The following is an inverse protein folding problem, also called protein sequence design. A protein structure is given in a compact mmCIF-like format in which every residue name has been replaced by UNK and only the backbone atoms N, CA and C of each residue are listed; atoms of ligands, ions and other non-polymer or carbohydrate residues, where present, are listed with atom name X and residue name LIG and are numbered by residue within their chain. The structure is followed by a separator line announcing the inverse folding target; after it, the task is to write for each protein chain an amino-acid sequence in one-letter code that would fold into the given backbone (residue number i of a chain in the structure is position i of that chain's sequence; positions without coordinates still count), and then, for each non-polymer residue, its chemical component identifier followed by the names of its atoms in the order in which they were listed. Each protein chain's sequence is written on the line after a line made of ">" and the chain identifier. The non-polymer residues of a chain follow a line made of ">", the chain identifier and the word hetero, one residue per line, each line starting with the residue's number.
data_IF_073167122394
#
_entry.id   IF_073167122394
#
_cell.length_a   1.000
_cell.length_b   1.000
_cell.length_c   1.000
_cell.angle_alpha   90.00
_cell.angle_beta   90.00
_cell.angle_gamma   90.00
#
_symmetry.space_group_name_H-M   'P 1'
#
loop_
_entity.id
_entity.type
_entity.pdbx_description
1 polymer ?
#
# COMPACT_ATOMS: atom_id res chain seq x y z
N UNK A 1 17.90 28.02 45.48
CA UNK A 1 17.20 26.48 45.21
C UNK A 1 15.98 26.26 44.39
N UNK A 2 15.32 27.28 44.03
CA UNK A 2 14.18 26.74 42.96
C UNK A 2 13.88 27.49 41.28
N UNK A 3 15.11 28.42 41.28
CA UNK A 3 15.15 28.82 40.23
C UNK A 3 15.72 28.08 38.82
N UNK A 4 17.19 27.49 39.91
CA UNK A 4 17.98 26.48 38.47
C UNK A 4 17.08 25.29 37.88
N UNK A 5 16.20 24.24 38.74
CA UNK A 5 15.45 23.38 38.47
C UNK A 5 14.31 23.95 37.85
N UNK A 6 13.68 25.18 37.59
CA UNK A 6 12.26 26.10 36.68
C UNK A 6 13.29 25.38 35.54
N UNK A 7 14.31 27.01 35.46
CA UNK A 7 15.24 26.97 33.99
C UNK A 7 15.16 25.02 33.56
N UNK A 8 15.55 24.21 34.36
CA UNK A 8 16.00 23.41 33.81
C UNK A 8 14.85 22.36 33.28
N UNK A 9 13.50 22.15 33.53
CA UNK A 9 12.36 21.97 33.51
C UNK A 9 11.83 23.01 32.11
N UNK A 10 12.01 23.71 31.69
CA UNK A 10 11.73 24.74 30.83
C UNK A 10 12.31 24.50 29.56
N UNK A 11 14.16 24.13 29.76
CA UNK A 11 14.91 23.42 28.82
C UNK A 11 14.67 22.44 28.14
N UNK A 12 14.39 21.27 29.14
CA UNK A 12 13.57 20.18 28.67
C UNK A 12 12.32 19.94 27.91
N UNK A 13 11.41 20.59 28.59
CA UNK A 13 10.28 21.01 27.78
C UNK A 13 10.29 21.62 26.17
N UNK A 14 11.31 22.97 25.99
CA UNK A 14 11.45 23.31 24.76
C UNK A 14 12.24 21.95 23.72
N UNK A 15 13.37 21.35 24.71
CA UNK A 15 14.19 20.46 23.63
C UNK A 15 13.23 19.11 23.47
N UNK A 16 11.86 18.46 23.93
CA UNK A 16 11.11 17.82 23.83
C UNK A 16 10.54 18.14 22.58
N UNK A 17 9.95 19.69 22.81
CA UNK A 17 8.95 20.02 21.52
C UNK A 17 9.46 20.04 20.47
N UNK A 18 10.64 20.49 20.27
CA UNK A 18 11.78 20.73 19.08
C UNK A 18 11.87 19.20 18.23
N UNK A 19 12.10 18.34 19.56
CA UNK A 19 11.91 16.56 19.01
C UNK A 19 10.65 16.06 18.89
N UNK A 20 9.29 16.24 19.09
CA UNK A 20 8.12 16.25 18.51
C UNK A 20 8.35 16.95 17.48
N UNK A 21 8.35 17.92 17.24
CA UNK A 21 8.21 18.85 15.39
C UNK A 21 8.43 18.05 14.67
N UNK A 22 10.05 17.43 14.94
CA UNK A 22 11.31 16.88 14.26
C UNK A 22 10.77 15.51 13.96
N UNK A 23 9.88 14.71 14.73
CA UNK A 23 9.27 13.06 14.45
C UNK A 23 8.04 13.83 14.02
N UNK A 24 7.24 14.34 14.30
CA UNK A 24 6.34 15.22 12.68
C UNK A 24 6.49 14.58 11.61
N UNK A 25 7.69 15.84 11.63
CA UNK A 25 8.00 16.28 10.37
C UNK A 25 8.58 14.88 9.55
N UNK A 26 9.33 13.82 10.44
CA UNK A 26 9.88 12.72 9.70
C UNK A 26 9.05 11.59 9.31
N UNK A 27 7.92 11.72 10.48
CA UNK A 27 6.47 11.09 10.48
C UNK A 27 5.47 11.09 8.73
N UNK A 28 5.92 12.80 8.21
CA UNK A 28 5.01 13.25 7.31
C UNK A 28 5.58 12.63 6.41
N UNK A 29 7.27 12.98 6.18
CA UNK A 29 7.82 12.42 5.27
C UNK A 29 7.88 11.14 5.00
N UNK A 30 7.48 10.41 5.81
CA UNK A 30 7.85 8.83 5.64
C UNK A 30 6.34 8.26 5.18
N UNK A 31 5.38 8.86 5.27
CA UNK A 31 4.05 8.77 4.93
C UNK A 31 4.36 9.46 3.65
N UNK A 32 4.63 10.42 2.84
CA UNK A 32 4.85 10.50 1.67
C UNK A 32 5.56 9.77 0.53
N UNK A 33 6.98 9.22 1.41
CA UNK A 33 7.65 8.31 0.15
C UNK A 33 6.71 6.61 -0.02
N UNK A 34 6.25 6.10 1.33
CA UNK A 34 5.17 5.24 0.98
C UNK A 34 4.09 5.28 0.45
N UNK A 35 3.75 6.71 0.09
CA UNK A 35 2.37 6.23 -0.89
C UNK A 35 2.60 6.89 -1.90
N UNK A 36 4.18 7.43 -2.74
CA UNK A 36 4.58 7.35 -3.80
C UNK A 36 5.23 6.27 -4.32
N UNK A 37 5.90 5.32 -3.30
CA UNK A 37 6.09 4.14 -3.77
C UNK A 37 5.19 3.22 -4.05
N UNK A 38 4.54 3.14 -3.28
CA UNK A 38 3.14 2.21 -3.55
C UNK A 38 2.26 2.71 -4.69
N UNK A 39 2.09 3.99 -5.00
CA UNK A 39 1.41 4.49 -6.10
C UNK A 39 2.24 3.64 -7.69
N UNK A 40 3.45 4.05 -7.35
CA UNK A 40 4.67 3.90 -8.82
C UNK A 40 4.42 2.35 -8.58
N UNK A 41 4.50 1.18 -7.38
CA UNK A 41 4.79 -0.14 -7.92
C UNK A 41 3.10 -0.36 -8.33
N UNK A 42 2.04 -0.08 -7.68
CA UNK A 42 1.08 -0.39 -8.54
C UNK A 42 0.54 -0.21 -9.95
N UNK A 43 0.95 1.19 -10.51
CA UNK A 43 0.61 1.86 -11.58
C UNK A 43 1.77 1.18 -12.67
N UNK A 44 3.02 0.44 -12.15
CA UNK A 44 3.91 -0.20 -12.92
C UNK A 44 3.31 -1.88 -13.05
N UNK A 45 3.09 -2.57 -12.14
CA UNK A 45 1.92 -3.68 -11.93
C UNK A 45 1.15 -3.37 -13.00
N UNK A 46 0.18 -2.76 -13.15
CA UNK A 46 -0.89 -1.92 -13.67
C UNK A 46 -0.53 -1.89 -15.36
N UNK A 47 0.44 -1.37 -16.03
CA UNK A 47 1.46 -1.18 -16.91
C UNK A 47 1.85 -2.65 -17.49
N UNK A 48 2.40 -3.59 -16.52
CA UNK A 48 3.17 -4.65 -16.86
C UNK A 48 1.95 -5.93 -17.23
N UNK A 49 0.86 -6.05 -16.69
CA UNK A 49 -0.19 -6.85 -16.99
C UNK A 49 -0.88 -6.49 -17.62
N UNK A 50 -1.67 -4.90 -17.89
CA UNK A 50 -2.50 -4.60 -19.18
C UNK A 50 -1.56 -4.79 -20.45
N UNK A 51 0.07 -4.36 -20.60
CA UNK A 51 0.60 -4.74 -21.96
C UNK A 51 0.50 -5.96 -22.52
N UNK A 52 0.57 -7.03 -21.34
CA UNK A 52 0.64 -8.33 -21.79
C UNK A 52 -0.57 -9.02 -21.21
N UNK A 53 -1.23 -8.28 -21.22
CA UNK A 53 -2.54 -8.82 -21.35
C UNK A 53 -3.06 -10.17 -22.00
N UNK A 54 -3.11 -11.48 -21.98
CA UNK A 54 -3.38 -12.44 -23.00
C UNK A 54 -4.44 -12.85 -23.25
N UNK A 55 -4.28 -13.29 -24.35
CA UNK A 55 -6.15 -13.96 -24.90
C UNK A 55 -6.85 -14.53 -23.53
N UNK A 56 -8.38 -14.04 -23.15
CA UNK A 56 -8.72 -15.05 -21.60
C UNK A 56 -8.57 -13.77 -20.21
N UNK A 57 -7.90 -12.36 -20.41
CA UNK A 57 -8.14 -11.89 -19.25
C UNK A 57 -8.78 -10.38 -19.72
N UNK A 58 -9.54 -10.08 -19.18
CA UNK A 58 -10.56 -8.95 -18.93
C UNK A 58 -9.56 -7.65 -18.82
N UNK A 59 -8.84 -6.60 -19.29
CA UNK A 59 -7.96 -5.92 -19.26
C UNK A 59 -8.87 -4.39 -18.11
N UNK A 60 -10.06 -4.51 -18.50
CA UNK A 60 -11.11 -3.87 -18.28
C UNK A 60 -10.50 -4.14 -16.07
N UNK A 61 -10.89 -5.20 -15.94
CA UNK A 61 -10.79 -6.00 -14.62
C UNK A 61 -9.71 -5.64 -13.56
N UNK A 62 -8.12 -5.91 -14.68
CA UNK A 62 -7.37 -5.83 -14.20
C UNK A 62 -7.71 -4.29 -13.80
N UNK A 63 -7.35 -3.47 -14.40
CA UNK A 63 -7.27 -2.01 -14.11
C UNK A 63 -8.34 -1.45 -12.98
N UNK A 64 -10.07 -2.39 -12.62
CA UNK A 64 -10.63 -1.68 -11.36
C UNK A 64 -9.85 -2.60 -10.51
N UNK A 65 -9.27 -3.43 -10.39
CA UNK A 65 -8.94 -4.38 -9.10
C UNK A 65 -8.00 -3.54 -8.91
N UNK A 66 -6.73 -3.35 -9.23
CA UNK A 66 -5.30 -2.50 -9.09
C UNK A 66 -5.69 -0.84 -8.81
N UNK A 67 -6.82 0.16 -9.05
CA UNK A 67 -7.30 1.01 -8.22
C UNK A 67 -8.20 1.05 -6.95
N UNK A 68 -8.88 -0.22 -7.35
CA UNK A 68 -9.76 -0.76 -6.25
C UNK A 68 -8.72 -1.20 -4.93
N UNK A 69 -7.24 -1.34 -5.09
CA UNK A 69 -6.41 -1.66 -4.13
C UNK A 69 -5.57 -0.67 -3.69
N UNK A 70 -5.46 0.25 -4.55
CA UNK A 70 -4.84 1.88 -4.48
C UNK A 70 -5.75 2.61 -3.47
N UNK A 71 -7.09 2.81 -3.95
CA UNK A 71 -7.73 3.75 -3.07
C UNK A 71 -7.96 3.16 -1.71
N UNK A 72 -8.45 2.00 -1.47
CA UNK A 72 -7.96 1.28 -0.23
C UNK A 72 -6.49 1.52 0.49
N UNK A 73 -5.50 1.08 0.00
CA UNK A 73 -4.37 1.69 0.57
C UNK A 73 -4.10 3.31 0.98
N UNK A 74 -4.65 4.03 0.07
CA UNK A 74 -4.27 5.35 0.71
C UNK A 74 -5.55 5.77 1.76
N UNK A 75 -6.04 5.39 1.84
CA UNK A 75 -6.97 5.61 3.16
C UNK A 75 -6.31 4.78 4.69
N UNK A 76 -4.75 3.87 4.13
CA UNK A 76 -4.20 3.76 5.55
C UNK A 76 -3.98 5.21 6.73
N UNK A 77 -3.58 4.37 7.96
CA UNK A 77 -3.97 3.57 8.15
C UNK A 77 -5.39 3.00 8.50
N UNK A 78 -6.38 3.89 8.75
CA UNK A 78 -7.65 3.53 8.82
C UNK A 78 -8.57 2.56 8.37
N UNK A 79 -8.12 2.11 7.03
CA UNK A 79 -8.35 0.99 6.30
C UNK A 79 -7.83 -0.28 7.03
N UNK A 80 -6.48 -0.38 7.21
CA UNK A 80 -5.98 -1.43 7.75
C UNK A 80 -6.71 -1.89 9.51
N UNK A 81 -6.93 -0.56 10.09
CA UNK A 81 -7.84 -0.12 11.58
C UNK A 81 -9.07 -0.91 11.69
N UNK A 82 -9.69 -0.70 10.40
CA UNK A 82 -11.31 -0.31 10.05
C UNK A 82 -11.44 -1.86 8.95
N UNK A 83 -9.88 -2.90 8.97
CA UNK A 83 -10.30 -4.21 8.04
C UNK A 83 -10.51 -4.07 6.80
N UNK A 84 -10.48 -3.19 6.15
CA UNK A 84 -10.91 -2.73 4.99
C UNK A 84 -9.71 -3.56 3.78
N UNK A 85 -8.59 -3.64 4.32
CA UNK A 85 -6.95 -3.94 3.64
C UNK A 85 -6.33 -4.85 5.24
N UNK A 86 -6.38 -5.71 4.03
CA UNK A 86 -5.14 -6.93 4.86
C UNK A 86 -3.83 -7.33 4.39
N UNK A 87 -3.03 -6.00 5.05
CA UNK A 87 -1.50 -5.83 4.59
C UNK A 87 -0.82 -7.35 4.41
N UNK A 88 -1.01 -8.15 4.74
CA UNK A 88 -0.69 -9.56 4.80
C UNK A 88 -1.01 -10.30 3.78
N UNK A 89 -2.05 -10.18 3.08
CA UNK A 89 -2.60 -10.91 2.36
C UNK A 89 -2.03 -9.53 0.56
N UNK A 90 -2.15 -8.61 1.21
CA UNK A 90 -1.34 -7.44 -0.20
C UNK A 90 0.09 -8.21 -0.17
N UNK A 91 0.79 -8.10 0.98
CA UNK A 91 2.51 -8.76 0.55
C UNK A 91 2.39 -10.57 0.28
N UNK A 92 1.30 -11.20 0.64
CA UNK A 92 1.22 -12.77 -0.57
C UNK A 92 1.00 -12.09 -1.80
N UNK A 93 0.49 -10.94 -1.98
CA UNK A 93 0.05 -11.42 -3.80
C UNK A 93 0.69 -10.23 -4.54
N UNK A 94 1.81 -9.83 -3.39
CA UNK A 94 3.31 -8.69 -4.07
C UNK A 94 4.75 -9.85 -4.26
N UNK A 95 4.58 -10.79 -3.43
CA UNK A 95 5.33 -11.87 -3.49
C UNK A 95 5.57 -12.59 -4.47
N UNK A 96 3.76 -13.09 -4.35
CA UNK A 96 3.15 -13.60 -5.80
C UNK A 96 3.89 -13.17 -7.39
N UNK A 97 3.43 -11.73 -7.37
CA UNK A 97 3.62 -11.18 -8.78
C UNK A 97 4.93 -11.10 -8.97
N UNK A 98 5.77 -10.72 -7.85
CA UNK A 98 7.56 -11.16 -8.10
C UNK A 98 8.04 -12.09 -8.98
N UNK A 99 7.54 -13.51 -8.05
CA UNK A 99 7.61 -14.83 -8.63
C UNK A 99 7.25 -15.10 -9.99
N UNK A 100 5.98 -14.73 -10.12
CA UNK A 100 4.72 -15.28 -11.39
C UNK A 100 5.74 -14.34 -12.53
N UNK A 101 6.50 -13.37 -12.44
CA UNK A 101 6.74 -12.56 -13.41
C UNK A 101 8.64 -12.39 -13.72
N UNK A 102 9.19 -13.95 -12.57
CA UNK A 102 10.64 -13.94 -12.90
C UNK A 102 11.06 -14.47 -14.35
N UNK A 103 10.10 -14.74 -15.20
CA UNK A 103 10.47 -15.38 -16.60
C UNK A 103 10.22 -13.94 -17.17
N UNK A 104 9.54 -12.82 -17.36
CA UNK A 104 9.57 -11.68 -17.46
C UNK A 104 7.92 -11.90 -18.83
N UNK A 105 7.38 -13.14 -18.52
CA UNK A 105 5.70 -13.08 -19.20
C UNK A 105 4.36 -13.58 -18.16
N UNK A 106 3.91 -12.83 -17.83
CA UNK A 106 2.59 -13.61 -17.58
C UNK A 106 1.72 -14.41 -18.68
N UNK A 107 0.95 -15.30 -17.32
CA UNK A 107 0.31 -16.29 -17.77
C UNK A 107 -0.82 -15.63 -17.39
N UNK A 108 -2.18 -16.09 -18.62
CA UNK A 108 -3.55 -15.56 -18.31
C UNK A 108 -4.40 -16.05 -16.64
N UNK A 109 -4.00 -17.59 -16.13
CA UNK A 109 -3.93 -18.11 -15.07
C UNK A 109 -3.32 -17.52 -13.95
N UNK A 110 -1.93 -17.17 -14.15
CA UNK A 110 -1.62 -15.87 -12.87
C UNK A 110 -1.65 -14.58 -12.69
N UNK A 111 -2.18 -14.04 -13.99
CA UNK A 111 -3.04 -12.55 -13.80
C UNK A 111 -4.52 -13.03 -13.00
N UNK A 112 -5.13 -13.69 -13.26
CA UNK A 112 -6.32 -13.97 -12.89
C UNK A 112 -6.29 -14.69 -11.16
N UNK A 113 -5.03 -15.17 -11.01
CA UNK A 113 -4.54 -15.85 -9.77
C UNK A 113 -4.17 -14.46 -8.55
N UNK A 114 -3.42 -13.48 -9.33
CA UNK A 114 -3.08 -12.29 -8.90
C UNK A 114 -4.11 -11.20 -8.70
N UNK A 115 -4.93 -11.07 -9.32
CA UNK A 115 -6.33 -10.57 -9.33
C UNK A 115 -6.89 -11.05 -8.38
N UNK A 116 -7.10 -12.26 -8.52
CA UNK A 116 -8.09 -12.91 -7.11
C UNK A 116 -7.46 -12.50 -5.61
N UNK A 117 -5.88 -12.88 -5.46
CA UNK A 117 -5.50 -12.35 -4.40
C UNK A 117 -5.43 -10.99 -3.96
N UNK A 118 -5.16 -9.70 -4.55
CA UNK A 118 -5.28 -8.53 -4.55
C UNK A 118 -6.96 -8.38 -4.45
N UNK A 119 -7.83 -8.65 -4.92
CA UNK A 119 -9.31 -8.35 -4.66
C UNK A 119 -9.55 -9.29 -2.96
N UNK A 120 -9.24 -10.28 -2.35
CA UNK A 120 -9.36 -11.13 -1.09
C UNK A 120 -8.40 -10.44 0.20
N UNK A 121 -7.16 -9.48 -0.58
CA UNK A 121 -6.91 -8.00 0.26
C UNK A 121 -7.75 -7.70 0.78
N UNK A 122 -8.21 -7.04 -0.24
CA UNK A 122 -9.38 -5.93 -0.28
C UNK A 122 -10.74 -6.07 0.66
N UNK A 123 -10.96 -7.46 0.54
CA UNK A 123 -12.15 -7.95 1.04
C UNK A 123 -13.26 -7.93 -0.02
N UNK A 124 -13.05 -7.57 -1.19
CA UNK A 124 -14.05 -7.84 -2.27
C UNK A 124 -14.08 -8.93 -2.79
N UNK A 125 -15.64 -9.50 -2.51
CA UNK A 125 -16.04 -10.89 -3.22
C UNK A 125 -16.17 -10.06 -4.94
N UNK A 126 -15.96 -10.89 -5.79
CA UNK A 126 -16.19 -11.28 -6.95
C UNK A 126 -17.19 -11.63 -7.13
N UNK A 127 -18.79 -10.82 -7.84
CA UNK A 127 -19.91 -11.63 -7.85
C UNK A 127 -19.66 -12.10 -9.30
N UNK A 128 -19.39 -13.64 -9.36
CA UNK A 128 -19.26 -14.19 -10.58
C UNK A 128 -20.56 -14.20 -11.01
N UNK A 129 -21.10 -12.94 -12.11
CA UNK A 129 -21.77 -12.77 -12.89
C UNK A 129 -22.19 -14.34 -14.04
N UNK A 130 -22.48 -15.49 -13.85
CA UNK A 130 -22.83 -16.37 -14.83
C UNK A 130 -23.27 -15.88 -16.19
#
# INVERSE_FOLDING_TARGET
>A
MSTEKRNWKRHLTKALTILLIFMVGLSILQWFIITTLFNFGADTLKIAMVKQAPEGVNRNHIIETIERVKSVAQQLPFSFITRKINLRKIKDAGDYALEANDDETWDPEEINTLLRMLNAAVGYKQELSN
#
